data_IF_360815179696
#
_entry.id   IF_360815179696
#
_cell.length_a   1.000
_cell.length_b   1.000
_cell.length_c   1.000
_cell.angle_alpha   90.00
_cell.angle_beta   90.00
_cell.angle_gamma   90.00
#
_symmetry.space_group_name_H-M   'P 1'
#
loop_
_entity.id
_entity.type
_entity.pdbx_description
1 polymer ?
#
# COMPACT_ATOMS: atom_id res chain seq x y z
N UNK A 1 -40.45 18.25 -0.11
CA UNK A 1 -39.52 17.43 -0.53
C UNK A 1 -38.83 17.39 0.82
N UNK A 2 -39.00 15.47 0.86
CA UNK A 2 -38.87 14.65 1.35
C UNK A 2 -37.43 14.70 1.75
N UNK A 3 -36.68 14.75 3.12
CA UNK A 3 -35.81 14.46 3.69
C UNK A 3 -35.23 13.15 3.02
N UNK A 4 -34.13 12.89 2.57
CA UNK A 4 -33.39 11.87 2.19
C UNK A 4 -32.76 11.57 3.34
N UNK A 5 -33.28 10.29 4.10
CA UNK A 5 -32.50 9.45 5.48
C UNK A 5 -32.27 8.66 4.41
N UNK A 6 -30.84 8.78 3.85
CA UNK A 6 -29.76 8.14 3.48
C UNK A 6 -28.83 7.70 5.00
N UNK A 7 -28.98 6.83 5.94
CA UNK A 7 -28.39 5.83 6.64
C UNK A 7 -27.58 5.04 5.74
N UNK A 8 -26.34 4.91 4.64
CA UNK A 8 -26.14 4.18 3.62
C UNK A 8 -25.75 2.97 4.93
N UNK A 9 -26.49 2.12 4.73
CA UNK A 9 -26.35 0.55 5.67
C UNK A 9 -25.33 0.48 4.77
N UNK A 10 -23.92 -0.28 5.53
CA UNK A 10 -23.32 -1.40 4.84
C UNK A 10 -23.55 -2.23 4.74
N UNK A 11 -23.22 -2.90 3.35
CA UNK A 11 -24.29 -4.06 2.61
C UNK A 11 -23.51 -5.31 3.30
N UNK A 12 -24.44 -6.30 3.74
CA UNK A 12 -23.56 -7.43 4.18
C UNK A 12 -22.43 -8.13 3.72
N UNK A 13 -22.59 -7.78 2.24
CA UNK A 13 -21.03 -8.60 1.63
C UNK A 13 -20.03 -8.19 1.79
N UNK A 14 -20.33 -6.12 1.82
CA UNK A 14 -19.03 -5.70 2.40
C UNK A 14 -18.28 -5.37 3.46
N UNK A 15 -19.37 -6.21 4.46
CA UNK A 15 -18.73 -6.63 5.82
C UNK A 15 -18.11 -8.14 5.95
N UNK A 16 -18.96 -8.85 5.10
CA UNK A 16 -17.56 -10.18 4.92
C UNK A 16 -16.60 -10.42 4.27
N UNK A 17 -16.00 -9.13 3.54
CA UNK A 17 -14.82 -9.20 2.97
C UNK A 17 -13.50 -8.77 3.93
N UNK A 18 -14.56 -8.12 5.41
CA UNK A 18 -13.10 -7.86 6.00
C UNK A 18 -12.58 -8.72 7.25
N UNK A 19 -11.32 -8.50 7.45
CA UNK A 19 -10.27 -9.67 7.91
C UNK A 19 -10.73 -9.47 9.09
N UNK A 20 -11.13 -10.79 10.08
CA UNK A 20 -10.82 -11.08 11.52
C UNK A 20 -9.72 -10.20 12.23
N UNK A 21 -8.11 -10.46 11.56
CA UNK A 21 -6.66 -9.93 11.52
C UNK A 21 -7.04 -8.30 11.43
N UNK A 22 -7.34 -7.92 10.93
CA UNK A 22 -7.87 -6.30 10.33
C UNK A 22 -8.37 -5.88 11.41
N UNK A 23 -9.58 -6.32 12.45
CA UNK A 23 -10.14 -6.10 12.94
C UNK A 23 -9.40 -6.03 14.54
N UNK A 24 -8.58 -7.26 14.95
CA UNK A 24 -8.12 -7.07 15.64
C UNK A 24 -6.74 -5.71 15.98
N UNK A 25 -5.73 -5.87 14.20
CA UNK A 25 -5.06 -5.06 14.45
C UNK A 25 -5.31 -3.55 14.60
N UNK A 26 -6.81 -3.47 14.37
CA UNK A 26 -7.67 -1.81 14.16
C UNK A 26 -7.55 -1.67 16.39
N UNK A 27 -8.16 -2.29 16.91
CA UNK A 27 -8.77 -2.49 18.09
C UNK A 27 -7.41 -2.41 18.75
N UNK A 28 -6.10 -2.96 18.76
CA UNK A 28 -4.76 -2.88 18.84
C UNK A 28 -4.23 -1.22 18.72
N UNK A 29 -4.32 -0.85 17.78
CA UNK A 29 -4.16 0.58 17.38
C UNK A 29 -4.94 1.49 18.35
N UNK A 30 -5.99 1.01 18.66
CA UNK A 30 -6.79 2.14 19.41
C UNK A 30 -6.82 1.76 20.81
N UNK A 31 -5.60 1.05 21.45
CA UNK A 31 -5.05 0.96 22.69
C UNK A 31 -6.67 0.30 23.36
N UNK A 32 -6.96 -0.62 22.63
CA UNK A 32 -8.05 -1.89 23.02
C UNK A 32 -7.31 -2.60 23.99
N UNK A 33 -7.69 -3.57 25.16
CA UNK A 33 -6.88 -4.26 26.21
C UNK A 33 -7.66 -5.53 25.61
N UNK A 34 -6.74 -6.80 25.63
CA UNK A 34 -7.61 -8.47 25.61
C UNK A 34 -7.79 -8.59 26.49
N UNK A 35 -8.92 -8.72 27.00
CA UNK A 35 -9.87 -9.43 28.38
C UNK A 35 -9.81 -10.51 28.37
N UNK A 36 -9.92 -11.36 26.94
CA UNK A 36 -10.02 -12.51 27.43
C UNK A 36 -10.89 -13.42 25.75
N UNK A 37 -11.31 -14.67 26.42
CA UNK A 37 -11.77 -15.00 24.63
C UNK A 37 -13.22 -16.15 25.17
N UNK A 38 -13.63 -15.99 24.52
CA UNK A 38 -14.88 -16.88 24.41
C UNK A 38 -15.12 -17.77 23.89
N UNK A 39 -15.03 -18.74 24.33
CA UNK A 39 -14.61 -19.90 23.26
C UNK A 39 -13.29 -19.71 22.56
N UNK A 40 -13.51 -20.22 21.21
CA UNK A 40 -12.63 -20.52 19.91
C UNK A 40 -13.04 -19.42 19.02
N UNK A 41 -14.69 -18.88 19.25
CA UNK A 41 -15.16 -18.16 18.20
C UNK A 41 -15.12 -16.85 18.46
N UNK A 42 -14.95 -16.30 19.62
CA UNK A 42 -14.89 -15.01 19.60
C UNK A 42 -14.03 -14.32 20.77
N UNK A 43 -13.43 -13.10 20.83
CA UNK A 43 -12.36 -12.47 21.40
C UNK A 43 -13.20 -11.39 22.31
N UNK A 44 -12.93 -11.27 23.87
CA UNK A 44 -12.85 -9.66 24.59
C UNK A 44 -12.58 -8.88 24.57
N UNK A 45 -12.75 -7.60 24.39
CA UNK A 45 -11.91 -6.53 24.39
C UNK A 45 -12.53 -5.72 25.09
N UNK A 46 -11.28 -4.67 25.94
CA UNK A 46 -11.90 -3.57 26.48
C UNK A 46 -11.17 -2.29 26.13
N UNK A 47 -12.38 -1.69 25.50
CA UNK A 47 -11.80 0.00 24.57
C UNK A 47 -13.05 1.29 25.53
N UNK A 48 -11.92 1.86 26.10
CA UNK A 48 -12.93 2.93 27.09
C UNK A 48 -13.35 2.75 28.12
N UNK A 49 -13.35 1.81 28.73
CA UNK A 49 -14.39 0.85 29.80
C UNK A 49 -15.38 0.24 29.01
N UNK A 50 -15.44 -0.16 27.91
CA UNK A 50 -16.91 -0.79 27.04
C UNK A 50 -16.22 -1.58 26.78
N UNK A 51 -16.99 -2.84 27.32
CA UNK A 51 -16.63 -4.43 26.64
C UNK A 51 -17.04 -4.76 24.92
N UNK A 52 -15.93 -5.27 24.27
CA UNK A 52 -15.97 -5.66 22.89
C UNK A 52 -15.91 -6.85 22.90
N UNK A 53 -17.23 -7.46 21.81
CA UNK A 53 -17.07 -8.74 21.49
C UNK A 53 -16.66 -8.73 19.93
N UNK A 54 -15.76 -9.71 19.73
CA UNK A 54 -14.83 -9.37 18.34
C UNK A 54 -15.58 -10.74 17.77
N UNK A 55 -15.53 -11.33 16.97
CA UNK A 55 -15.53 -12.68 15.77
C UNK A 55 -14.44 -12.96 15.41
N UNK A 56 -13.51 -14.18 15.84
CA UNK A 56 -12.27 -14.33 15.65
C UNK A 56 -12.07 -15.31 14.38
N UNK A 57 -12.82 -15.90 13.79
CA UNK A 57 -12.79 -16.44 12.53
C UNK A 57 -14.49 -15.77 11.01
N UNK A 58 -14.20 -15.61 10.17
CA UNK A 58 -14.82 -14.88 8.95
C UNK A 58 -15.97 -16.18 8.97
N UNK A 59 -15.67 -18.03 9.29
CA UNK A 59 -16.47 -18.87 8.64
C UNK A 59 -17.53 -18.95 9.82
N UNK A 60 -17.80 -17.96 10.80
CA UNK A 60 -19.33 -17.65 10.88
C UNK A 60 -20.59 -17.80 10.59
N UNK A 61 -20.99 -18.30 10.50
CA UNK A 61 -22.62 -17.25 10.02
C UNK A 61 -22.92 -16.76 10.06
N UNK A 62 -22.95 -15.72 10.92
CA UNK A 62 -23.41 -14.51 11.71
C UNK A 62 -22.02 -13.73 11.62
N UNK A 63 -20.97 -13.55 10.72
CA UNK A 63 -20.14 -12.68 10.67
C UNK A 63 -20.48 -11.72 10.67
N UNK A 64 -20.96 -11.07 9.38
CA UNK A 64 -21.30 -9.71 9.25
C UNK A 64 -22.48 -8.78 9.48
N UNK A 65 -22.78 -9.73 10.57
CA UNK A 65 -23.90 -9.03 11.50
C UNK A 65 -23.39 -8.50 12.81
N UNK A 66 -22.27 -9.77 13.25
CA UNK A 66 -21.61 -9.80 14.72
C UNK A 66 -20.86 -8.12 14.05
N UNK A 67 -20.11 -7.97 13.07
CA UNK A 67 -19.28 -7.22 12.71
C UNK A 67 -19.98 -5.87 12.38
N UNK A 68 -21.54 -5.71 11.84
CA UNK A 68 -22.07 -4.59 11.64
C UNK A 68 -22.46 -4.02 13.23
N UNK A 69 -22.53 -5.05 14.16
CA UNK A 69 -22.99 -4.61 15.59
C UNK A 69 -21.66 -4.22 15.96
N UNK A 70 -20.41 -4.65 15.89
CA UNK A 70 -19.19 -4.10 16.43
C UNK A 70 -18.50 -2.55 15.93
N UNK A 71 -18.79 -2.72 14.57
CA UNK A 71 -18.92 -1.29 13.99
C UNK A 71 -19.88 -0.10 14.38
N UNK A 72 -21.03 -0.60 14.52
CA UNK A 72 -21.83 0.37 15.70
C UNK A 72 -21.11 0.63 16.72
N UNK A 73 -20.85 -0.28 17.48
CA UNK A 73 -20.76 0.08 18.98
C UNK A 73 -19.37 0.76 19.35
N UNK A 74 -18.14 0.49 17.82
CA UNK A 74 -17.05 1.42 17.81
C UNK A 74 -17.29 2.31 17.75
N UNK A 75 -17.77 3.48 16.65
CA UNK A 75 -18.46 4.15 16.32
C UNK A 75 -19.09 5.26 17.42
N UNK A 76 -19.52 4.71 18.23
CA UNK A 76 -20.52 5.25 19.25
C UNK A 76 -19.19 5.58 20.25
N UNK A 77 -18.60 4.43 20.64
CA UNK A 77 -17.47 4.63 21.41
C UNK A 77 -16.36 5.90 21.08
N UNK A 78 -15.77 6.02 19.62
CA UNK A 78 -14.80 6.73 19.30
C UNK A 78 -15.38 8.15 18.61
N UNK A 79 -17.01 8.09 19.02
CA UNK A 79 -17.72 9.64 18.27
C UNK A 79 -17.36 9.37 16.91
N UNK A 80 -17.36 8.63 16.16
CA UNK A 80 -16.88 8.46 14.88
C UNK A 80 -18.29 7.84 13.63
N UNK A 81 -18.13 8.42 12.64
CA UNK A 81 -19.39 7.77 11.47
C UNK A 81 -18.66 6.13 11.59
N UNK A 82 -20.18 5.47 11.42
CA UNK A 82 -19.86 3.73 10.97
C UNK A 82 -18.74 3.56 9.79
N UNK A 83 -18.95 4.69 8.86
CA UNK A 83 -18.54 4.37 7.64
C UNK A 83 -16.92 4.68 7.70
N UNK A 84 -16.79 5.18 8.66
CA UNK A 84 -15.45 5.84 8.61
C UNK A 84 -14.12 4.79 9.37
N UNK A 85 -15.34 4.35 10.88
CA UNK A 85 -14.49 3.04 10.81
C UNK A 85 -14.50 2.02 10.14
N UNK A 86 -15.74 1.26 9.57
CA UNK A 86 -15.46 0.49 8.55
C UNK A 86 -14.48 0.56 7.41
N UNK A 87 -14.10 1.87 7.29
CA UNK A 87 -13.38 1.97 5.93
C UNK A 87 -11.41 1.80 6.50
N UNK A 88 -11.61 2.32 7.87
CA UNK A 88 -10.21 2.15 8.78
C UNK A 88 -10.22 -0.12 8.84
N UNK A 89 -11.38 -0.05 9.09
CA UNK A 89 -10.89 -1.80 9.08
C UNK A 89 -10.54 -2.41 7.62
N UNK A 90 -11.41 -1.77 6.35
CA UNK A 90 -11.21 -2.19 5.37
C UNK A 90 -9.52 -2.19 4.64
N UNK A 91 -8.66 -1.22 5.33
CA UNK A 91 -7.59 -0.80 5.18
C UNK A 91 -6.66 -1.04 6.12
N UNK A 92 -6.84 -1.91 7.00
CA UNK A 92 -6.46 -2.59 8.25
C UNK A 92 -5.38 -3.64 7.96
N UNK A 93 -6.26 -4.51 6.55
CA UNK A 93 -5.24 -5.64 5.93
C UNK A 93 -4.34 -5.30 4.81
N UNK A 94 -4.27 -4.09 4.37
CA UNK A 94 -3.61 -3.95 3.36
C UNK A 94 -2.51 -2.46 3.09
N UNK A 95 -2.08 -2.95 2.40
CA UNK A 95 -0.82 -1.58 2.73
C UNK A 95 -1.39 -0.98 1.39
N UNK A 96 -1.32 0.59 1.95
CA UNK A 96 -1.73 1.88 1.43
C UNK A 96 -0.60 1.83 0.27
N UNK A 97 -0.56 2.32 -0.99
CA UNK A 97 0.25 3.39 -1.97
C UNK A 97 -0.31 4.25 -2.41
N UNK A 98 -0.35 5.70 -2.04
CA UNK A 98 -0.59 6.67 -2.38
C UNK A 98 0.13 7.40 -3.37
N UNK A 99 -0.01 7.76 -4.84
CA UNK A 99 0.99 8.23 -5.71
C UNK A 99 0.58 9.74 -6.64
N UNK A 100 0.94 10.90 -6.41
CA UNK A 100 0.33 12.22 -6.97
C UNK A 100 1.60 13.21 -7.13
N UNK A 101 1.51 14.32 -6.48
CA UNK A 101 1.94 15.66 -6.86
C UNK A 101 1.00 16.99 -6.03
N UNK A 102 1.94 17.58 -5.31
CA UNK A 102 1.69 18.36 -4.54
C UNK A 102 0.81 19.50 -4.98
N UNK A 103 0.57 20.09 -6.30
CA UNK A 103 -0.73 20.49 -6.77
C UNK A 103 -2.22 20.27 -6.83
N UNK A 104 -3.10 21.32 -5.93
CA UNK A 104 -4.61 21.37 -5.88
C UNK A 104 -5.01 20.75 -7.15
N UNK A 105 -4.07 21.64 -8.81
CA UNK A 105 -5.01 21.42 -9.78
C UNK A 105 -5.38 19.90 -10.14
N UNK A 106 -6.27 19.97 -10.66
CA UNK A 106 -6.83 18.72 -11.32
C UNK A 106 -6.42 18.74 -12.34
N UNK A 107 -5.76 16.93 -13.00
CA UNK A 107 -5.02 17.26 -14.09
C UNK A 107 -6.22 16.61 -15.09
N UNK A 108 -5.23 17.11 -16.13
CA UNK A 108 -6.38 16.50 -17.15
C UNK A 108 -7.01 15.01 -17.46
N UNK A 109 -7.88 14.71 -18.01
CA UNK A 109 -8.16 13.09 -18.56
C UNK A 109 -7.43 12.81 -18.92
N UNK A 110 -6.81 13.02 -20.03
CA UNK A 110 -5.45 12.18 -20.92
C UNK A 110 -4.34 12.33 -19.96
N UNK A 111 -3.52 13.17 -19.03
CA UNK A 111 -2.83 13.57 -18.19
C UNK A 111 -2.72 12.37 -17.14
N UNK A 112 -4.08 12.48 -16.44
CA UNK A 112 -4.63 11.47 -15.66
C UNK A 112 -4.56 9.65 -15.95
N UNK A 113 -4.54 9.77 -17.41
CA UNK A 113 -4.70 8.47 -17.64
C UNK A 113 -3.17 8.12 -18.14
N UNK A 114 -2.22 8.96 -18.79
CA UNK A 114 -1.05 8.57 -18.84
C UNK A 114 -0.33 8.28 -17.38
N UNK A 115 -0.62 8.77 -16.34
CA UNK A 115 -0.10 8.99 -15.17
C UNK A 115 -0.65 7.51 -14.66
N UNK A 116 -1.70 7.00 -14.53
CA UNK A 116 -2.05 5.62 -14.29
C UNK A 116 -1.68 4.45 -15.16
N UNK A 117 -1.11 4.50 -16.65
CA UNK A 117 -0.42 3.82 -17.04
C UNK A 117 1.45 3.68 -17.13
N UNK A 118 1.63 4.94 -16.53
CA UNK A 118 2.86 4.84 -16.30
C UNK A 118 2.81 4.29 -14.76
N UNK A 119 2.12 4.94 -13.86
CA UNK A 119 2.62 4.63 -12.17
C UNK A 119 2.38 2.86 -12.13
N UNK A 120 1.43 1.93 -13.29
CA UNK A 120 1.18 0.34 -13.49
C UNK A 120 2.57 0.08 -13.96
N UNK A 121 3.41 0.33 -14.63
CA UNK A 121 4.50 0.55 -15.60
C UNK A 121 5.30 0.18 -14.42
N UNK A 122 5.52 1.37 -13.98
CA UNK A 122 6.45 1.88 -12.02
C UNK A 122 6.04 0.39 -11.34
N UNK A 123 5.04 0.07 -10.92
CA UNK A 123 4.98 -1.00 -10.20
C UNK A 123 5.17 -2.11 -10.89
N UNK A 124 5.50 -2.52 -11.95
CA UNK A 124 5.64 -3.51 -12.48
C UNK A 124 6.80 -3.69 -13.05
N UNK A 125 7.68 -2.86 -12.78
CA UNK A 125 9.15 -2.72 -12.61
C UNK A 125 9.29 -2.79 -11.11
N UNK A 126 9.23 -2.14 -10.18
CA UNK A 126 9.61 -2.61 -9.14
C UNK A 126 8.75 -3.63 -8.26
N UNK A 127 7.98 -4.42 -8.65
CA UNK A 127 7.87 -5.78 -8.57
C UNK A 127 8.19 -6.76 -9.19
N UNK A 128 8.64 -6.65 -10.07
CA UNK A 128 9.30 -7.66 -11.33
C UNK A 128 11.28 -7.36 -10.73
N UNK A 129 11.75 -6.08 -9.82
CA UNK A 129 12.57 -6.42 -9.66
C UNK A 129 12.87 -7.44 -8.06
N UNK A 130 11.52 -7.01 -7.54
CA UNK A 130 12.03 -7.77 -6.25
C UNK A 130 11.18 -9.22 -6.25
N UNK A 131 10.76 -9.43 -7.41
CA UNK A 131 10.58 -11.32 -7.09
C UNK A 131 10.48 -11.12 -8.64
N UNK A 132 9.83 -12.69 -9.18
CA UNK A 132 10.29 -13.53 -10.28
C UNK A 132 8.24 -12.91 -10.87
N UNK A 133 8.21 -13.01 -12.33
CA UNK A 133 7.52 -12.60 -13.30
C UNK A 133 6.25 -12.90 -13.37
N UNK A 134 5.88 -14.19 -12.52
CA UNK A 134 4.71 -14.30 -12.36
C UNK A 134 4.20 -13.97 -10.71
N UNK A 135 4.98 -13.74 -9.85
CA UNK A 135 4.88 -12.88 -8.58
C UNK A 135 4.48 -11.33 -8.99
N UNK A 136 4.82 -10.75 -9.72
CA UNK A 136 4.95 -9.58 -9.99
C UNK A 136 3.41 -9.16 -10.76
N UNK A 137 3.20 -10.19 -11.97
CA UNK A 137 2.04 -9.75 -12.18
C UNK A 137 0.94 -10.22 -11.66
N UNK A 138 1.16 -11.24 -10.31
CA UNK A 138 -0.02 -11.55 -9.56
C UNK A 138 -0.14 -10.55 -8.69
N UNK A 139 0.75 -9.66 -8.28
CA UNK A 139 1.00 -8.44 -7.29
C UNK A 139 -0.35 -7.13 -8.31
N UNK A 140 0.37 -7.28 -9.27
CA UNK A 140 -0.54 -6.47 -10.08
C UNK A 140 -1.79 -6.61 -10.45
N UNK A 141 -2.46 -7.26 -10.35
CA UNK A 141 -3.88 -8.14 -10.64
C UNK A 141 -4.68 -8.18 -9.17
N UNK A 142 -3.43 -7.92 -8.23
CA UNK A 142 -3.96 -7.96 -6.50
C UNK A 142 -4.67 -6.54 -6.12
N UNK A 143 -3.33 -5.11 -6.55
CA UNK A 143 -3.92 -4.42 -6.44
C UNK A 143 -5.78 -3.57 -6.91
N UNK A 144 -6.01 -3.07 -5.77
CA UNK A 144 -7.69 -2.36 -5.60
C UNK A 144 -6.95 -0.98 -5.90
N UNK A 145 -7.35 -0.42 -6.91
CA UNK A 145 -8.03 1.46 -6.83
C UNK A 145 -8.74 1.37 -5.41
N UNK A 146 -8.36 2.12 -4.77
CA UNK A 146 -9.11 3.11 -3.87
C UNK A 146 -9.77 4.64 -4.22
N UNK A 147 -11.29 4.40 -4.64
CA UNK A 147 -11.65 5.56 -5.41
C UNK A 147 -11.86 6.85 -4.97
N UNK A 148 -10.67 6.63 -3.97
CA UNK A 148 -10.74 8.52 -3.10
C UNK A 148 -9.50 8.89 -3.28
N UNK A 149 -9.90 9.82 -4.09
CA UNK A 149 -8.51 11.14 -4.38
C UNK A 149 -8.34 11.85 -3.22
N UNK A 150 -7.02 11.87 -2.38
CA UNK A 150 -6.98 12.52 -1.06
C UNK A 150 -5.82 14.29 -1.16
N UNK A 151 -6.31 14.86 -1.49
CA UNK A 151 -5.36 16.12 -1.57
C UNK A 151 -4.48 15.83 -2.95
N UNK A 152 -3.35 16.03 -2.16
CA UNK A 152 -1.94 15.48 -3.18
C UNK A 152 -1.87 14.17 -3.95
N UNK A 153 -2.66 13.19 -3.74
CA UNK A 153 -2.48 12.23 -4.12
C UNK A 153 -4.05 11.64 -4.92
N UNK A 154 -3.40 11.88 -6.42
CA UNK A 154 -5.35 11.68 -7.26
C UNK A 154 -5.28 10.14 -7.42
N UNK A 155 -3.97 8.96 -6.72
CA UNK A 155 -4.13 7.87 -6.99
C UNK A 155 -3.94 7.58 -5.76
N UNK A 156 -4.72 6.60 -5.23
CA UNK A 156 -4.63 5.44 -3.86
C UNK A 156 -4.68 4.24 -4.60
N UNK A 157 -4.07 3.08 -4.21
CA UNK A 157 -3.69 1.72 -4.05
C UNK A 157 -3.54 0.84 -3.08
N UNK A 158 -4.31 -0.46 -2.93
CA UNK A 158 -4.87 -0.82 -1.97
C UNK A 158 -4.02 -2.35 -2.28
N UNK A 159 -2.70 -2.96 -1.44
CA UNK A 159 -2.32 -4.15 -1.50
C UNK A 159 -2.66 -4.91 -0.71
N UNK A 160 -3.58 -6.11 -0.52
CA UNK A 160 -3.87 -7.15 0.15
C UNK A 160 -2.95 -7.34 0.86
N UNK A 161 -2.74 -7.68 2.43
CA UNK A 161 -2.17 -8.21 3.33
C UNK A 161 -2.59 -10.08 3.29
N UNK A 162 -1.88 -10.84 2.99
CA UNK A 162 -2.49 -12.08 3.00
C UNK A 162 -2.14 -12.72 4.31
N UNK A 163 -3.47 -13.12 5.44
CA UNK A 163 -2.96 -13.86 6.62
C UNK A 163 -1.95 -15.01 6.41
N UNK A 164 -1.71 -14.76 7.69
CA UNK A 164 -0.39 -15.94 7.59
C UNK A 164 -0.81 -17.76 7.52
N UNK A 165 -1.40 -18.36 7.13
CA UNK A 165 -1.51 -20.06 6.83
C UNK A 165 -1.89 -20.31 5.36
N UNK A 166 -1.33 -20.41 4.46
CA UNK A 166 -1.11 -21.88 3.67
C UNK A 166 -0.36 -21.90 2.80
N UNK A 167 -0.89 -21.53 1.21
CA UNK A 167 0.21 -21.47 0.58
C UNK A 167 1.44 -20.41 0.42
N UNK A 168 2.39 -20.79 1.55
CA UNK A 168 3.14 -19.48 1.95
C UNK A 168 4.32 -18.84 1.01
N UNK A 169 4.68 -19.43 0.00
CA UNK A 169 5.68 -18.87 -0.77
C UNK A 169 5.10 -17.93 -1.66
N UNK A 170 4.04 -18.38 -2.36
CA UNK A 170 3.65 -16.94 -3.14
C UNK A 170 2.90 -15.90 -3.25
N UNK A 171 2.12 -16.32 -1.96
CA UNK A 171 1.37 -15.22 -1.25
C UNK A 171 2.72 -14.12 -0.21
N UNK A 172 3.32 -14.56 0.53
CA UNK A 172 4.24 -13.97 0.75
C UNK A 172 5.42 -13.02 -0.27
N UNK A 173 5.47 -13.88 -1.21
CA UNK A 173 6.23 -12.90 -2.27
C UNK A 173 5.59 -12.02 -2.64
N UNK A 174 4.32 -11.84 -3.11
CA UNK A 174 3.69 -11.19 -3.45
C UNK A 174 3.23 -9.82 -2.31
N UNK A 175 3.34 -9.99 -0.87
CA UNK A 175 2.95 -9.00 0.09
C UNK A 175 4.16 -8.38 0.27
N UNK A 176 5.29 -9.17 0.23
CA UNK A 176 6.59 -8.74 0.26
C UNK A 176 6.33 -7.17 -0.61
N UNK A 177 6.48 -7.14 -1.56
CA UNK A 177 6.63 -6.43 -2.99
C UNK A 177 6.59 -4.61 -2.68
N UNK A 178 4.93 -3.95 -1.74
CA UNK A 178 5.43 -3.13 -0.93
C UNK A 178 6.25 -2.50 -0.45
N UNK A 179 6.61 -3.07 0.67
CA UNK A 179 7.99 -3.11 1.39
C UNK A 179 9.37 -3.16 0.72
N UNK A 180 9.18 -3.88 -0.38
CA UNK A 180 10.47 -3.80 -1.16
C UNK A 180 10.39 -2.32 -2.16
N UNK A 181 9.18 -2.18 -2.79
CA UNK A 181 8.87 -0.79 -3.21
C UNK A 181 9.72 0.41 -2.41
N UNK A 182 8.90 0.21 -1.19
CA UNK A 182 9.99 1.55 -0.33
C UNK A 182 10.82 1.52 0.16
N UNK A 183 11.29 0.48 -0.04
CA UNK A 183 12.82 0.39 -0.08
C UNK A 183 13.80 0.89 -1.22
N UNK A 184 13.18 0.64 -2.07
CA UNK A 184 13.91 0.91 -3.48
C UNK A 184 13.59 2.34 -3.86
N UNK A 185 12.47 3.04 -3.22
CA UNK A 185 12.58 4.55 -3.32
C UNK A 185 13.23 5.23 -2.46
N UNK A 186 13.55 4.57 -1.12
CA UNK A 186 14.20 5.14 -0.38
C UNK A 186 15.73 5.14 -0.72
N UNK A 187 15.84 3.74 -1.50
CA UNK A 187 17.87 3.97 -2.42
C UNK A 187 17.84 5.27 -3.08
N UNK A 188 16.50 5.85 -4.18
CA UNK A 188 16.65 6.33 -5.34
C UNK A 188 16.45 7.86 -4.23
N UNK A 189 16.21 8.13 -3.36
CA UNK A 189 16.54 9.14 -2.75
C UNK A 189 17.54 9.89 -2.00
N UNK A 190 18.28 8.49 -0.96
CA UNK A 190 19.08 8.60 -1.07
C UNK A 190 20.65 9.17 -1.97
N UNK A 191 20.59 8.03 -3.26
CA UNK A 191 21.37 8.64 -4.00
C UNK A 191 21.42 9.69 -4.59
N UNK A 192 20.51 10.76 -4.58
CA UNK A 192 20.12 11.93 -5.10
C UNK A 192 20.69 13.20 -3.55
N UNK A 193 21.02 12.45 -2.72
CA UNK A 193 21.33 13.35 -0.99
C UNK A 193 22.89 13.15 -1.05
N UNK A 194 23.58 12.07 -1.49
CA UNK A 194 24.50 11.80 -1.84
C UNK A 194 25.60 12.50 -2.52
N UNK A 195 26.41 13.79 -2.91
CA UNK A 195 26.65 14.65 -3.69
C UNK A 195 28.04 14.25 -3.90
N UNK A 196 28.66 13.64 -3.01
CA UNK A 196 30.09 13.54 -3.63
C UNK A 196 31.06 12.11 -3.48
N UNK A 197 30.03 11.43 -4.54
CA UNK A 197 30.28 10.09 -4.90
C UNK A 197 30.57 10.56 -6.44
N UNK A 198 31.69 10.10 -6.95
CA UNK A 198 32.02 10.06 -8.38
C UNK A 198 31.42 9.23 -9.72
N UNK A 199 30.71 8.59 -9.11
CA UNK A 199 29.79 7.48 -9.99
C UNK A 199 28.57 7.39 -9.40
N UNK A 200 27.69 8.16 -9.01
CA UNK A 200 26.32 8.14 -8.57
C UNK A 200 25.20 7.21 -9.41
N UNK A 201 25.27 7.42 -10.84
CA UNK A 201 24.24 6.61 -11.42
C UNK A 201 24.67 5.15 -11.33
N UNK A 202 25.82 4.80 -11.52
CA UNK A 202 26.69 3.03 -11.12
C UNK A 202 26.11 2.53 -10.26
N UNK A 203 26.33 3.47 -8.89
CA UNK A 203 26.27 3.30 -7.59
C UNK A 203 24.86 3.34 -7.11
N UNK A 204 24.02 3.65 -7.78
CA UNK A 204 22.80 3.86 -7.66
C UNK A 204 21.72 2.53 -8.42
N UNK A 205 22.43 2.35 -9.16
CA UNK A 205 22.38 0.58 -9.77
C UNK A 205 22.33 -0.45 -8.72
N UNK A 206 23.89 -0.11 -8.40
CA UNK A 206 24.34 -1.49 -7.34
C UNK A 206 23.37 -1.47 -6.30
N UNK A 207 23.04 -0.47 -5.89
CA UNK A 207 22.05 -0.29 -4.71
C UNK A 207 20.63 -0.94 -4.84
N UNK A 208 20.05 0.07 -6.00
CA UNK A 208 18.63 -1.03 -6.31
C UNK A 208 18.86 -2.57 -6.55
N UNK A 209 19.96 -3.04 -7.20
CA UNK A 209 20.33 -4.58 -7.46
C UNK A 209 20.51 -5.33 -6.15
N UNK A 210 21.04 -4.62 -5.29
CA UNK A 210 21.22 -5.19 -3.71
C UNK A 210 19.90 -5.45 -2.84
N UNK A 211 18.85 -4.37 -3.12
CA UNK A 211 17.82 -3.88 -2.38
C UNK A 211 17.00 -4.66 -3.11
N UNK A 212 16.85 -4.98 -4.49
CA UNK A 212 16.17 -5.84 -4.97
C UNK A 212 16.51 -7.64 -5.15
N UNK A 213 17.55 -7.87 -4.39
CA UNK A 213 18.13 -9.52 -4.78
C UNK A 213 17.95 -10.29 -3.54
N UNK A 214 16.99 -9.80 -2.87
CA UNK A 214 16.28 -10.73 -1.76
C UNK A 214 15.80 -12.00 -2.18
N UNK A 215 15.70 -12.42 -3.98
CA UNK A 215 15.15 -13.15 -4.38
C UNK A 215 15.48 -14.50 -6.01
N UNK A 216 16.87 -13.78 -5.74
CA UNK A 216 17.56 -13.85 -7.10
C UNK A 216 18.82 -13.37 -7.74
N UNK A 217 19.67 -13.58 -8.56
CA UNK A 217 20.49 -12.68 -9.61
C UNK A 217 19.61 -11.51 -9.80
N UNK A 218 19.71 -10.50 -9.33
CA UNK A 218 18.50 -8.93 -9.81
C UNK A 218 19.92 -8.78 -11.02
N UNK A 219 19.03 -9.13 -12.37
CA UNK A 219 19.96 -8.78 -13.46
C UNK A 219 19.90 -7.01 -13.19
N UNK A 220 20.75 -6.69 -13.60
CA UNK A 220 21.35 -5.03 -13.98
C UNK A 220 20.38 -4.42 -14.99
N UNK A 221 19.88 -5.28 -15.79
CA UNK A 221 18.68 -4.85 -16.55
C UNK A 221 16.92 -4.60 -15.90
N UNK A 222 16.86 -5.26 -14.77
CA UNK A 222 15.64 -4.86 -14.21
C UNK A 222 15.78 -3.49 -13.50
N UNK A 223 17.33 -3.35 -13.36
CA UNK A 223 17.59 -2.50 -12.26
C UNK A 223 17.70 -0.82 -13.23
N UNK A 224 17.79 -0.99 -14.35
CA UNK A 224 17.58 0.10 -15.50
C UNK A 224 15.99 0.45 -15.85
N UNK A 225 15.24 -1.15 -15.95
CA UNK A 225 14.40 -1.22 -16.18
C UNK A 225 13.26 -0.32 -15.12
N UNK A 226 13.41 -0.71 -13.74
CA UNK A 226 13.20 0.18 -12.86
C UNK A 226 13.15 1.82 -12.79
N UNK A 227 14.64 2.41 -13.20
CA UNK A 227 14.81 3.62 -13.20
C UNK A 227 14.21 3.76 -14.33
N UNK A 228 14.21 3.61 -15.36
CA UNK A 228 13.40 4.04 -16.98
C UNK A 228 11.59 4.33 -16.31
N UNK A 229 11.49 2.97 -15.88
CA UNK A 229 9.97 3.23 -15.64
C UNK A 229 9.28 4.50 -14.71
N UNK A 230 10.37 4.74 -13.47
CA UNK A 230 9.97 5.87 -12.82
C UNK A 230 10.25 7.17 -13.13
N UNK A 231 11.63 7.49 -14.15
CA UNK A 231 11.97 8.65 -14.48
C UNK A 231 10.56 9.09 -15.25
N UNK A 232 10.13 8.02 -16.30
CA UNK A 232 9.03 8.04 -17.01
C UNK A 232 7.71 8.30 -16.37
N UNK A 233 7.35 7.95 -15.19
CA UNK A 233 6.14 8.35 -14.54
C UNK A 233 6.63 9.72 -13.32
N UNK A 234 7.72 9.91 -13.41
CA UNK A 234 8.24 11.39 -13.37
C UNK A 234 7.78 12.16 -14.14
N UNK A 235 8.41 12.14 -15.60
CA UNK A 235 7.91 13.09 -16.79
C UNK A 235 6.75 13.42 -17.28
N UNK A 236 5.75 12.55 -16.48
CA UNK A 236 4.11 12.90 -16.77
C UNK A 236 3.72 13.41 -15.62
N UNK A 237 4.14 13.52 -13.98
CA UNK A 237 3.74 14.42 -13.40
C UNK A 237 3.76 15.88 -13.63
N UNK A 238 3.06 16.78 -12.99
CA UNK A 238 2.97 18.16 -13.14
C UNK A 238 4.28 18.48 -12.63
N UNK A 239 4.80 19.70 -12.99
CA UNK A 239 6.05 20.17 -13.03
C UNK A 239 7.44 19.26 -12.65
N UNK A 240 7.07 17.92 -12.66
CA UNK A 240 8.11 16.81 -12.94
C UNK A 240 8.60 16.59 -11.15
N UNK A 241 7.49 16.73 -10.58
CA UNK A 241 7.26 16.27 -9.16
C UNK A 241 6.45 15.17 -8.94
N UNK A 242 7.10 14.16 -8.33
CA UNK A 242 5.95 13.46 -7.65
C UNK A 242 6.34 12.85 -5.68
N UNK A 243 5.13 12.75 -5.60
CA UNK A 243 5.00 12.29 -3.96
C UNK A 243 4.22 10.79 -4.15
N UNK A 244 5.08 9.59 -3.94
CA UNK A 244 4.65 8.74 -3.14
C UNK A 244 4.63 8.51 -1.94
N UNK A 245 3.40 8.00 -0.88
CA UNK A 245 3.52 7.74 0.44
C UNK A 245 2.80 6.13 0.29
N UNK A 246 3.75 5.24 1.15
CA UNK A 246 3.43 3.74 1.67
C UNK A 246 3.36 4.03 2.90
N UNK A 247 1.96 3.61 2.79
CA UNK A 247 1.61 3.36 4.35
C UNK A 247 0.90 1.71 4.71
N UNK A 248 1.55 1.13 5.73
CA UNK A 248 1.71 -0.34 5.79
C UNK A 248 0.82 -0.08 6.50
N UNK A 249 0.08 -1.60 6.27
CA UNK A 249 -1.01 -2.96 6.94
C UNK A 249 -0.84 -2.36 8.18
N UNK A 250 -2.13 -2.47 9.06
CA UNK A 250 -1.82 -2.53 10.27
C UNK A 250 -1.73 -3.79 10.89
N UNK A 251 -1.70 -5.11 9.88
CA UNK A 251 -1.71 -6.17 10.15
C UNK A 251 -0.15 -7.10 10.25
N UNK A 252 0.72 -5.93 9.63
CA UNK A 252 1.77 -6.66 9.85
C UNK A 252 2.24 -6.34 11.04
N UNK A 253 3.20 -7.73 11.28
CA UNK A 253 3.87 -7.46 12.71
C UNK A 253 5.19 -6.49 12.75
N UNK A 254 5.66 -6.16 12.36
CA UNK A 254 6.69 -5.44 12.07
C UNK A 254 6.29 -3.58 12.41
N UNK A 255 7.24 -3.24 12.96
CA UNK A 255 6.74 -1.10 13.21
C UNK A 255 7.20 -0.94 11.83
N UNK A 256 6.56 -0.79 10.85
CA UNK A 256 6.80 -0.84 9.22
C UNK A 256 6.24 1.16 9.94
N UNK A 257 6.55 2.03 9.68
CA UNK A 257 6.33 3.60 9.71
C UNK A 257 5.59 3.95 8.46
N UNK A 258 4.64 4.52 8.08
CA UNK A 258 4.74 5.56 6.76
C UNK A 258 5.60 6.02 6.20
N UNK A 259 6.10 5.74 4.77
CA UNK A 259 7.06 6.75 4.21
C UNK A 259 6.11 7.84 3.08
N UNK A 260 7.15 8.48 2.48
CA UNK A 260 6.78 9.47 2.20
C UNK A 260 7.75 10.09 1.47
N UNK A 261 7.97 9.64 0.04
CA UNK A 261 9.41 10.13 -0.69
C UNK A 261 8.86 11.10 -2.15
N UNK A 262 9.84 12.23 -1.98
CA UNK A 262 9.12 13.52 -2.86
C UNK A 262 10.16 13.66 -3.81
N UNK A 263 9.74 13.28 -4.96
CA UNK A 263 10.96 12.85 -6.54
C UNK A 263 10.38 14.13 -7.28
N UNK A 264 12.20 14.44 -7.50
CA UNK A 264 11.92 15.82 -8.76
C UNK A 264 12.91 15.95 -9.45
N UNK A 265 13.05 17.46 -10.41
CA UNK A 265 13.91 16.96 -11.14
C UNK A 265 15.43 16.58 -11.13
N UNK A 266 15.93 16.90 -10.34
CA UNK A 266 17.07 15.79 -9.64
C UNK A 266 16.99 14.57 -9.82
N UNK A 267 16.32 13.77 -9.08
CA UNK A 267 16.31 12.65 -9.46
C UNK A 267 15.87 11.86 -10.66
N UNK A 268 14.81 12.86 -11.56
CA UNK A 268 14.97 12.93 -12.88
C UNK A 268 16.23 12.37 -13.87
N UNK A 269 17.41 13.01 -13.40
CA UNK A 269 18.27 13.40 -14.28
C UNK A 269 19.00 12.47 -13.85
N UNK A 270 19.54 11.67 -12.72
CA UNK A 270 19.93 10.50 -11.96
C UNK A 270 19.33 9.30 -12.46
N UNK A 271 18.42 9.22 -12.56
CA UNK A 271 17.34 8.08 -13.14
C UNK A 271 17.86 7.80 -14.70
N UNK A 272 17.62 8.20 -15.27
CA UNK A 272 17.84 8.79 -16.98
C UNK A 272 19.45 8.30 -17.44
N UNK A 273 20.48 8.69 -16.24
CA UNK A 273 21.85 8.49 -16.03
C UNK A 273 22.07 7.33 -16.11
N UNK A 274 21.55 6.83 -15.22
CA UNK A 274 21.54 5.73 -14.60
C UNK A 274 21.00 4.12 -15.67
N UNK A 275 19.92 4.45 -16.53
CA UNK A 275 19.82 4.02 -17.78
C UNK A 275 20.75 3.75 -18.81
N UNK A 276 21.31 5.52 -18.96
CA UNK A 276 22.36 5.13 -20.25
C UNK A 276 23.43 4.23 -20.04
N UNK A 277 23.56 4.11 -18.57
CA UNK A 277 25.23 2.96 -18.49
C UNK A 277 24.77 1.83 -18.92
N UNK A 278 23.74 1.26 -19.06
CA UNK A 278 23.50 0.11 -19.11
C UNK A 278 23.22 -0.51 -20.62
N UNK A 279 24.30 -1.01 -21.87
CA UNK A 279 23.65 -0.94 -22.92
C UNK A 279 22.39 -1.29 -23.20
N UNK A 280 21.38 -1.03 -23.53
CA UNK A 280 20.26 -1.96 -23.97
C UNK A 280 20.78 -3.21 -25.16
N UNK A 281 21.18 -4.37 -24.50
CA UNK A 281 20.82 -5.71 -24.75
C UNK A 281 19.46 -5.59 -25.66
N UNK A 282 19.42 -5.44 -27.01
CA UNK A 282 18.07 -5.58 -27.86
C UNK A 282 17.94 -7.13 -27.87
#
# INVERSE_FOLDING_TARGET
>A
MNPCKGSAAIEKASLETINPAAVRAYLERSQAVLRGKFFTEALCYELLGQQLIVPNSSSLVDYGAALAKLIRQLAAIEHRSQFAIFRELEQADADILQAGWSDETLPSLCTHTTFLTQLQKFLYAAASLSAETAAAQSFLHSLRCDTRCTGDFPVTLLSPVPEKATDKEAEERTAAIIPHVQVLLTTVEQAVHNPGQEDRAASLLQGLAEAGAGHGDTEPAQASAFCLALANLLDVSPENTLSIRIVPALTRDEESHASLVILGTGHNALLREACDLLPHKA
#
